data_IF_472684060791
#
_entry.id   IF_472684060791
#
_cell.length_a   1.000
_cell.length_b   1.000
_cell.length_c   1.000
_cell.angle_alpha   90.00
_cell.angle_beta   90.00
_cell.angle_gamma   90.00
#
_symmetry.space_group_name_H-M   'P 1'
#
loop_
_entity.id
_entity.type
_entity.pdbx_description
1 polymer ?
#
# COMPACT_ATOMS: atom_id res chain seq x y z
N UNK A 1 8.13 -2.03 -14.81
CA UNK A 1 6.83 -2.73 -13.91
C UNK A 1 7.81 -4.25 -13.91
N UNK A 2 8.17 -4.42 -12.18
CA UNK A 2 7.59 -5.33 -11.72
C UNK A 2 6.59 -6.02 -11.15
N UNK A 3 5.79 -6.57 -11.98
CA UNK A 3 4.49 -7.44 -11.87
C UNK A 3 4.22 -7.82 -10.45
N UNK A 4 5.30 -8.31 -9.72
CA UNK A 4 5.43 -9.69 -8.39
C UNK A 4 6.08 -9.06 -7.55
N UNK A 5 6.37 -7.49 -7.29
CA UNK A 5 6.66 -6.71 -6.40
C UNK A 5 5.74 -5.54 -6.16
N UNK A 6 5.39 -5.87 -4.93
CA UNK A 6 4.58 -4.18 -4.31
C UNK A 6 5.59 -3.79 -3.35
N UNK A 7 5.58 -2.14 -3.58
CA UNK A 7 6.51 -0.83 -2.72
C UNK A 7 5.23 -0.39 -1.76
N UNK A 8 5.63 -0.45 -0.37
CA UNK A 8 4.97 0.14 0.47
C UNK A 8 5.64 0.86 0.99
N UNK A 9 5.83 2.35 0.82
CA UNK A 9 6.66 3.24 1.38
C UNK A 9 5.70 4.62 1.56
N UNK A 10 6.36 5.86 1.65
CA UNK A 10 5.72 7.00 1.93
C UNK A 10 5.06 7.66 3.85
N UNK A 11 5.14 6.58 4.24
CA UNK A 11 4.43 6.82 6.14
C UNK A 11 5.16 8.09 6.41
N UNK A 12 6.65 8.88 5.98
CA UNK A 12 6.65 9.74 6.75
C UNK A 12 7.10 8.98 8.33
N UNK A 13 7.09 10.04 8.91
CA UNK A 13 7.37 9.70 10.49
C UNK A 13 6.37 8.38 11.51
N UNK A 14 5.27 8.22 10.62
CA UNK A 14 3.94 7.27 10.90
C UNK A 14 4.08 6.24 10.74
N UNK A 15 5.43 5.66 9.92
CA UNK A 15 5.42 4.15 9.63
C UNK A 15 5.30 3.08 10.47
N UNK A 16 5.56 3.27 12.15
CA UNK A 16 5.27 1.95 13.05
C UNK A 16 3.63 1.78 13.09
N UNK A 17 3.35 3.33 13.41
CA UNK A 17 1.64 3.52 13.67
C UNK A 17 1.00 3.28 12.92
N UNK A 18 1.34 3.01 11.49
CA UNK A 18 0.32 2.92 10.43
C UNK A 18 0.94 1.24 9.70
N UNK A 19 2.13 0.59 10.37
CA UNK A 19 2.05 -0.74 9.85
C UNK A 19 1.46 -1.62 9.45
N UNK A 20 0.01 -2.28 10.57
CA UNK A 20 -0.70 -2.81 10.81
C UNK A 20 -2.23 -2.75 9.54
N UNK A 21 -2.07 -1.23 9.37
CA UNK A 21 -2.87 -0.97 8.17
C UNK A 21 -2.60 -1.22 6.98
N UNK A 22 -0.82 -1.09 6.66
CA UNK A 22 -0.31 -1.01 5.40
C UNK A 22 -0.36 -2.33 5.18
N UNK A 23 0.00 -3.42 6.48
CA UNK A 23 0.15 -4.97 6.15
C UNK A 23 -1.02 -5.55 5.57
N UNK A 24 -1.84 -5.03 6.31
CA UNK A 24 -3.45 -5.72 5.97
C UNK A 24 -3.74 -5.26 4.10
N UNK A 25 -3.60 -4.14 3.93
CA UNK A 25 -3.57 -3.47 2.66
C UNK A 25 -2.42 -4.35 1.60
N UNK A 26 -1.38 -4.60 1.82
CA UNK A 26 -0.66 -5.19 1.07
C UNK A 26 -1.37 -6.68 0.78
N UNK A 27 -1.72 -7.09 2.28
CA UNK A 27 -2.59 -8.28 1.79
C UNK A 27 -3.48 -8.42 0.99
N UNK A 28 -4.20 -7.73 0.66
CA UNK A 28 -5.11 -7.85 -0.17
C UNK A 28 -5.11 -7.14 -1.61
N UNK A 29 -3.85 -6.50 -1.87
CA UNK A 29 -3.26 -6.61 -3.27
C UNK A 29 -2.98 -7.80 -4.02
N UNK A 30 -2.03 -8.28 -2.73
CA UNK A 30 -1.41 -9.35 -3.36
C UNK A 30 -2.24 -10.76 -3.09
N UNK A 31 -3.25 -10.92 -3.11
CA UNK A 31 -4.24 -11.75 -3.01
C UNK A 31 -5.52 -11.18 -4.48
N UNK A 32 -5.56 -10.20 -5.11
CA UNK A 32 -6.78 -9.69 -5.57
C UNK A 32 -7.83 -8.98 -5.54
N UNK A 33 -7.38 -8.64 -3.65
CA UNK A 33 -8.69 -8.38 -2.88
C UNK A 33 -8.52 -7.32 -2.78
N UNK A 34 -10.22 -6.56 -2.77
CA UNK A 34 -10.08 -5.15 -2.67
C UNK A 34 -9.64 -4.30 -1.11
N UNK A 35 -8.68 -3.64 -1.18
CA UNK A 35 -7.69 -2.90 0.19
C UNK A 35 -8.93 -2.10 1.15
N UNK A 36 -8.74 -2.30 1.89
CA UNK A 36 -10.14 -1.94 3.40
C UNK A 36 -10.02 -0.18 2.96
N UNK A 37 -8.89 0.46 2.12
CA UNK A 37 -9.23 1.58 1.78
C UNK A 37 -9.06 2.14 0.23
N UNK A 38 -9.68 3.34 -0.28
CA UNK A 38 -8.67 3.59 -1.63
C UNK A 38 -7.07 4.06 -1.84
N UNK A 39 -6.95 3.25 -2.37
CA UNK A 39 -5.26 3.39 -2.82
C UNK A 39 -4.97 4.11 -3.90
N UNK A 40 -5.88 5.15 -4.71
CA UNK A 40 -5.63 5.62 -5.52
C UNK A 40 -4.75 7.30 -5.49
N UNK A 41 -5.17 7.90 -4.21
CA UNK A 41 -4.46 8.86 -3.89
C UNK A 41 -2.93 8.76 -3.42
N UNK A 42 -2.07 7.12 -3.28
CA UNK A 42 -1.14 6.91 -2.90
C UNK A 42 -0.52 6.07 -4.08
N UNK A 43 -1.00 6.38 -5.69
CA UNK A 43 -0.18 6.19 -6.63
C UNK A 43 0.99 6.99 -7.37
N UNK A 44 2.28 6.28 -7.60
CA UNK A 44 3.24 7.07 -8.07
C UNK A 44 3.58 7.71 -9.13
N UNK A 45 2.44 7.48 -10.40
CA UNK A 45 2.23 8.87 -10.72
C UNK A 45 0.90 10.02 -10.50
N UNK A 46 0.78 10.04 -8.84
CA UNK A 46 -0.11 10.94 -8.75
C UNK A 46 0.95 13.17 -8.68
N UNK A 47 2.08 12.97 -9.08
CA UNK A 47 3.01 13.86 -9.68
C UNK A 47 3.63 13.91 -11.11
#
# INVERSE_FOLDING_TARGET
>A
RAPNIVYAFGHGHLGLTQAAATGRSIRDLLLGQEPPIDLTPFRPQRF
#
